data_IF_805300351057
#
_entry.id   IF_805300351057
#
_cell.length_a   1.000
_cell.length_b   1.000
_cell.length_c   1.000
_cell.angle_alpha   90.00
_cell.angle_beta   90.00
_cell.angle_gamma   90.00
#
_symmetry.space_group_name_H-M   'P 1'
#
loop_
_entity.id
_entity.type
_entity.pdbx_description
1 polymer ?
#
# COMPACT_ATOMS: atom_id res chain seq x y z
N UNK A 1 -3.85 -14.98 20.04
CA UNK A 1 -2.97 -16.04 20.17
C UNK A 1 -1.98 -15.15 18.84
N UNK A 2 -2.42 -14.92 17.70
CA UNK A 2 -1.32 -15.11 16.44
C UNK A 2 -1.07 -13.75 16.38
N UNK A 3 -1.47 -12.94 16.74
CA UNK A 3 -1.43 -11.40 16.60
C UNK A 3 -0.42 -10.81 17.33
N UNK A 4 -0.34 -11.12 18.85
CA UNK A 4 1.15 -10.95 19.78
C UNK A 4 2.26 -11.37 19.61
N UNK A 5 2.02 -12.93 19.27
CA UNK A 5 3.31 -13.14 18.63
C UNK A 5 4.56 -12.64 17.76
N UNK A 6 3.07 -12.37 16.74
CA UNK A 6 3.76 -11.20 15.89
C UNK A 6 4.65 -9.44 15.84
N UNK A 7 3.55 -9.39 16.22
CA UNK A 7 3.74 -8.11 17.47
C UNK A 7 5.45 -8.03 18.28
N UNK A 8 5.70 -9.46 18.68
CA UNK A 8 6.80 -9.53 19.29
C UNK A 8 7.75 -9.63 18.64
N UNK A 9 7.74 -10.46 17.86
CA UNK A 9 8.61 -10.85 16.60
C UNK A 9 9.01 -9.70 16.13
N UNK A 10 8.23 -8.49 15.33
CA UNK A 10 8.43 -7.36 14.73
C UNK A 10 9.21 -6.40 15.51
N UNK A 11 8.98 -6.24 17.00
CA UNK A 11 9.43 -5.59 18.42
C UNK A 11 11.03 -5.72 18.12
N UNK A 12 11.22 -6.99 18.20
CA UNK A 12 12.42 -7.65 18.59
C UNK A 12 13.52 -7.57 17.02
N UNK A 13 12.80 -7.62 15.70
CA UNK A 13 13.64 -7.64 15.00
C UNK A 13 14.39 -5.96 14.64
N UNK A 14 13.36 -5.06 14.61
CA UNK A 14 13.25 -4.05 15.05
C UNK A 14 14.45 -3.68 15.81
N UNK A 15 14.53 -3.95 17.49
CA UNK A 15 15.32 -3.87 18.40
C UNK A 15 17.23 -4.10 17.15
N UNK A 16 16.72 -4.83 17.05
CA UNK A 16 18.30 -5.65 16.34
C UNK A 16 18.78 -5.01 15.45
N UNK A 17 18.10 -4.22 14.51
CA UNK A 17 18.11 -4.10 13.46
C UNK A 17 18.33 -2.37 13.65
N UNK A 18 17.98 -1.55 14.24
CA UNK A 18 17.53 -0.49 14.32
C UNK A 18 18.52 -0.07 15.65
N UNK A 19 18.99 -0.80 16.62
CA UNK A 19 19.16 0.11 17.55
C UNK A 19 17.98 0.72 18.24
N UNK A 20 16.78 1.17 17.93
CA UNK A 20 15.94 1.31 18.55
C UNK A 20 15.41 1.04 19.91
N UNK A 21 14.73 1.84 21.43
CA UNK A 21 14.19 1.00 22.39
C UNK A 21 12.78 1.13 21.82
N UNK A 22 12.16 0.29 21.32
CA UNK A 22 10.68 0.24 21.02
C UNK A 22 9.93 -0.35 22.45
N UNK A 23 9.15 0.49 23.03
CA UNK A 23 8.09 -0.30 24.15
C UNK A 23 6.84 -0.55 23.45
N UNK A 24 6.51 -0.27 22.06
CA UNK A 24 5.13 -0.44 22.17
C UNK A 24 5.16 -0.53 21.00
N UNK A 25 4.20 -1.35 20.04
CA UNK A 25 3.74 -1.97 18.77
C UNK A 25 3.41 -0.40 18.00
N UNK A 26 3.48 0.28 18.39
CA UNK A 26 3.27 1.83 17.50
C UNK A 26 4.88 2.31 17.55
N UNK A 27 5.59 1.95 18.30
CA UNK A 27 7.39 2.84 18.10
C UNK A 27 7.76 1.84 17.22
N UNK A 28 7.22 0.68 17.32
CA UNK A 28 7.77 -0.69 16.56
C UNK A 28 7.86 -0.75 14.78
N UNK A 29 6.30 -0.06 14.74
CA UNK A 29 5.97 0.20 13.24
C UNK A 29 6.38 1.39 12.95
N UNK A 30 6.59 2.54 13.75
CA UNK A 30 7.35 4.09 13.11
C UNK A 30 8.79 3.76 12.98
N UNK A 31 9.29 3.07 13.91
CA UNK A 31 10.99 2.33 13.73
C UNK A 31 11.06 1.59 12.83
N UNK A 32 10.18 0.49 12.41
CA UNK A 32 9.97 -0.46 11.28
C UNK A 32 9.84 0.75 9.59
N UNK A 33 9.28 1.38 9.39
CA UNK A 33 9.16 2.50 8.23
C UNK A 33 10.27 3.26 8.04
N UNK A 34 11.11 3.42 9.06
CA UNK A 34 12.59 4.37 8.88
C UNK A 34 13.67 3.45 8.54
N UNK A 35 13.67 1.96 8.41
CA UNK A 35 14.58 0.90 7.75
C UNK A 35 14.66 1.22 6.52
N UNK A 36 15.18 1.65 6.24
CA UNK A 36 16.03 1.78 4.85
C UNK A 36 16.47 0.17 4.15
N UNK A 37 17.10 -0.78 4.78
CA UNK A 37 17.15 -2.13 4.19
C UNK A 37 16.39 -3.22 5.12
N UNK A 38 15.36 -3.39 4.58
CA UNK A 38 14.40 -4.02 5.11
C UNK A 38 14.59 -5.87 4.27
N UNK A 39 15.10 -6.26 3.97
CA UNK A 39 15.57 -7.47 3.08
C UNK A 39 15.69 -8.66 4.01
N UNK A 40 16.73 -7.90 5.15
CA UNK A 40 16.89 -9.12 6.27
C UNK A 40 15.54 -9.15 7.02
N UNK A 41 14.83 -7.97 7.75
CA UNK A 41 14.16 -7.89 8.84
C UNK A 41 12.91 -9.28 8.24
N UNK A 42 12.84 -9.37 7.51
CA UNK A 42 11.59 -10.62 7.07
C UNK A 42 12.43 -12.37 7.12
N UNK A 43 13.49 -12.21 7.36
CA UNK A 43 14.68 -13.11 8.16
C UNK A 43 14.12 -13.51 9.23
N UNK A 44 14.45 -12.70 9.98
CA UNK A 44 14.28 -12.46 11.46
C UNK A 44 12.96 -12.54 12.49
N UNK A 45 11.88 -11.81 11.81
CA UNK A 45 10.49 -12.27 11.57
C UNK A 45 10.10 -13.49 11.62
N UNK A 46 10.82 -13.62 10.32
CA UNK A 46 10.00 -15.57 9.69
C UNK A 46 10.64 -16.25 10.82
N UNK A 47 11.89 -16.27 11.80
CA UNK A 47 12.55 -17.10 12.30
C UNK A 47 12.00 -16.94 13.60
N UNK A 48 11.69 -15.94 14.70
CA UNK A 48 10.69 -15.58 15.77
C UNK A 48 9.33 -15.99 15.35
N UNK A 49 8.97 -15.82 14.52
CA UNK A 49 7.75 -16.27 14.55
C UNK A 49 7.46 -17.94 13.50
N UNK A 50 8.27 -18.38 13.24
CA UNK A 50 8.33 -20.13 13.10
C UNK A 50 7.34 -19.92 11.66
N UNK A 51 7.38 -18.82 10.89
CA UNK A 51 7.00 -19.02 9.00
C UNK A 51 8.17 -19.04 8.20
N UNK A 52 7.39 -19.07 6.74
CA UNK A 52 8.52 -18.47 5.89
C UNK A 52 8.64 -17.30 5.76
N UNK A 53 9.97 -16.29 5.34
CA UNK A 53 10.13 -14.69 5.07
C UNK A 53 8.59 -14.41 4.15
N UNK A 54 8.10 -14.62 3.26
CA UNK A 54 7.16 -14.32 2.50
C UNK A 54 5.92 -14.09 2.66
N UNK A 55 5.93 -14.84 3.98
CA UNK A 55 4.42 -15.27 4.91
C UNK A 55 4.56 -13.75 5.84
N UNK A 56 5.83 -13.97 7.03
CA UNK A 56 6.17 -12.83 7.50
C UNK A 56 5.84 -11.39 7.13
N UNK A 57 6.01 -11.00 5.96
CA UNK A 57 6.21 -10.25 4.89
C UNK A 57 4.84 -9.58 4.62
N UNK A 58 4.25 -10.48 4.44
CA UNK A 58 2.48 -10.60 3.48
C UNK A 58 1.79 -10.32 5.16
N UNK A 59 1.86 -10.82 5.67
CA UNK A 59 0.94 -10.61 6.85
C UNK A 59 0.97 -9.51 7.88
N UNK A 60 2.92 -8.73 7.75
CA UNK A 60 2.69 -7.67 7.82
C UNK A 60 2.39 -6.36 7.12
N UNK A 61 2.21 -6.92 5.71
CA UNK A 61 1.36 -5.44 4.95
C UNK A 61 0.04 -5.57 4.89
N UNK A 62 -0.61 -6.96 4.88
CA UNK A 62 -2.10 -7.44 4.71
C UNK A 62 -2.59 -6.97 6.08
N UNK A 63 -2.08 -6.99 7.10
CA UNK A 63 -2.90 -7.53 8.24
C UNK A 63 -2.37 -6.57 9.75
N UNK A 64 -1.18 -6.79 10.19
CA UNK A 64 -0.90 -5.68 10.97
C UNK A 64 -0.08 -4.59 10.85
N UNK A 65 0.24 -3.92 9.73
CA UNK A 65 0.48 -2.69 9.44
C UNK A 65 -0.42 -2.02 9.60
N UNK A 66 -1.75 -2.11 9.05
CA UNK A 66 -2.91 -1.12 8.94
C UNK A 66 -3.66 -1.10 10.01
N UNK A 67 -3.47 -1.79 11.33
CA UNK A 67 -3.95 -1.10 12.83
C UNK A 67 -3.22 0.18 13.21
N UNK A 68 -2.09 0.52 12.77
CA UNK A 68 -1.80 1.70 12.72
C UNK A 68 -1.32 2.79 11.72
N UNK A 69 -2.56 2.79 10.89
CA UNK A 69 -2.96 3.82 9.46
C UNK A 69 -4.44 4.46 9.59
N UNK A 70 -4.63 5.26 9.12
CA UNK A 70 -5.64 5.79 8.90
C UNK A 70 -6.49 5.28 8.28
N UNK A 71 -8.13 5.31 8.29
CA UNK A 71 -9.25 4.54 8.06
C UNK A 71 -9.34 5.46 6.15
N UNK A 72 -9.35 5.27 5.11
CA UNK A 72 -9.57 5.80 4.04
C UNK A 72 -11.11 6.22 4.11
N UNK A 73 -12.04 5.98 4.82
CA UNK A 73 -13.35 6.06 4.75
C UNK A 73 -13.77 7.85 4.35
N UNK A 74 -13.29 8.60 4.91
CA UNK A 74 -13.55 9.99 5.42
C UNK A 74 -13.06 10.84 4.25
N UNK A 75 -12.01 10.07 3.57
CA UNK A 75 -10.96 10.88 2.11
C UNK A 75 -11.46 10.09 0.99
N UNK A 76 -12.12 8.81 0.81
CA UNK A 76 -13.01 8.82 -0.78
C UNK A 76 -13.78 9.94 -1.33
N UNK A 77 -14.59 10.51 -0.80
CA UNK A 77 -14.72 12.24 -1.73
C UNK A 77 -13.37 12.70 -2.64
N UNK A 78 -12.55 13.02 -1.33
CA UNK A 78 -11.08 13.40 -1.97
C UNK A 78 -10.45 13.16 -2.96
N UNK A 79 -10.52 11.85 -2.99
CA UNK A 79 -9.65 10.76 -3.61
C UNK A 79 -10.13 10.31 -5.12
N UNK A 80 -12.08 10.74 -4.50
CA UNK A 80 -12.47 10.76 -6.29
C UNK A 80 -12.62 12.14 -6.86
N UNK A 81 -11.98 13.18 -6.33
CA UNK A 81 -12.37 14.46 -7.07
C UNK A 81 -11.13 14.57 -7.45
N UNK A 82 -9.97 14.53 -6.93
CA UNK A 82 -8.47 14.26 -7.60
C UNK A 82 -7.98 13.21 -8.71
N UNK A 83 -9.06 12.14 -8.34
CA UNK A 83 -8.94 10.76 -9.51
C UNK A 83 -9.68 11.69 -10.70
N UNK A 84 -10.85 12.30 -10.52
CA UNK A 84 -11.84 12.53 -11.57
C UNK A 84 -10.49 13.88 -12.39
N UNK A 85 -10.19 15.00 -11.72
CA UNK A 85 -9.46 15.95 -11.95
C UNK A 85 -8.32 15.23 -13.26
N UNK A 86 -7.49 14.64 -12.73
CA UNK A 86 -6.46 13.87 -13.59
C UNK A 86 -7.08 13.14 -14.77
N UNK A 87 -8.14 12.91 -14.82
CA UNK A 87 -8.54 11.38 -16.22
C UNK A 87 -8.67 12.30 -16.67
N UNK A 88 -9.32 13.49 -17.02
CA UNK A 88 -9.53 14.52 -18.03
C UNK A 88 -8.25 14.97 -18.98
N UNK A 89 -6.99 14.46 -18.40
CA UNK A 89 -5.95 14.48 -19.02
C UNK A 89 -5.79 13.49 -20.29
N UNK A 90 -6.20 12.19 -20.62
CA UNK A 90 -5.75 11.43 -21.74
C UNK A 90 -4.38 10.98 -21.47
N UNK A 91 -3.99 10.93 -20.38
CA UNK A 91 -2.77 9.97 -19.70
C UNK A 91 -3.05 8.48 -19.45
N UNK A 92 -2.04 8.00 -19.29
CA UNK A 92 -1.77 6.31 -19.04
C UNK A 92 -2.11 6.20 -17.54
N UNK A 93 -3.39 5.35 -17.26
CA UNK A 93 -3.96 4.96 -16.03
C UNK A 93 -2.73 5.08 -15.06
N UNK A 94 -1.54 4.43 -14.90
CA UNK A 94 -0.39 4.25 -13.88
C UNK A 94 0.32 5.68 -13.38
N UNK A 95 0.25 6.64 -14.31
CA UNK A 95 0.72 8.03 -14.22
C UNK A 95 -0.21 8.67 -13.04
N UNK A 96 -1.33 8.36 -14.30
CA UNK A 96 -2.70 9.17 -13.92
C UNK A 96 -2.79 8.82 -11.59
N UNK A 97 -2.57 7.59 -11.52
CA UNK A 97 -2.93 7.09 -10.31
C UNK A 97 -1.93 7.20 -9.77
N UNK A 98 -0.35 7.46 -9.84
CA UNK A 98 0.92 7.64 -9.00
C UNK A 98 0.29 9.31 -9.24
N UNK A 99 0.11 10.11 -9.67
CA UNK A 99 -0.22 11.70 -9.13
C UNK A 99 -1.01 11.78 -8.30
N UNK A 100 -2.51 11.53 -8.87
CA UNK A 100 -3.74 11.27 -7.63
C UNK A 100 -2.80 11.00 -6.23
N UNK A 101 -2.52 9.86 -6.01
CA UNK A 101 -1.56 9.48 -4.37
C UNK A 101 -0.74 10.36 -4.22
N UNK A 102 0.53 10.83 -4.66
CA UNK A 102 1.46 11.88 -4.57
C UNK A 102 0.45 13.18 -3.99
N UNK A 103 -0.54 13.56 -4.55
CA UNK A 103 -1.29 15.18 -4.31
C UNK A 103 -1.64 14.89 -3.49
N UNK A 104 -2.24 13.49 -2.85
CA UNK A 104 -3.45 12.95 -2.08
C UNK A 104 -2.41 12.94 -0.65
N UNK A 105 -0.89 12.60 -0.57
CA UNK A 105 -0.23 12.48 0.73
C UNK A 105 0.20 13.61 0.87
N UNK A 106 0.66 14.75 0.05
CA UNK A 106 1.03 16.13 0.02
C UNK A 106 0.45 17.00 0.91
N UNK A 107 -1.36 16.82 0.75
CA UNK A 107 -2.11 17.35 1.37
C UNK A 107 -2.70 17.00 2.86
N UNK A 108 -2.08 15.43 3.04
CA UNK A 108 -2.39 15.36 4.26
C UNK A 108 -1.17 14.66 5.15
N UNK A 109 0.21 15.73 5.40
CA UNK A 109 1.10 15.09 5.77
C UNK A 109 1.32 15.05 7.23
N UNK A 110 0.22 14.79 8.08
CA UNK A 110 0.30 14.36 9.42
C UNK A 110 -0.53 12.93 9.48
N UNK A 111 -0.65 12.71 8.28
CA UNK A 111 -1.80 11.29 8.51
C UNK A 111 -0.89 10.24 7.81
N UNK A 112 -1.35 8.97 8.22
CA UNK A 112 -0.18 8.13 7.97
C UNK A 112 -1.35 6.92 7.04
N UNK A 113 -1.61 7.17 5.54
CA UNK A 113 -2.66 5.73 4.90
C UNK A 113 -1.83 4.64 4.78
N UNK A 114 -2.45 3.70 4.58
CA UNK A 114 -1.91 2.10 4.34
C UNK A 114 -1.96 2.10 2.52
N UNK A 115 -0.91 2.48 2.16
CA UNK A 115 -0.39 2.60 0.97
C UNK A 115 -0.85 1.51 -0.08
N UNK A 116 -0.69 0.38 0.10
CA UNK A 116 -2.07 -0.55 -0.90
C UNK A 116 -3.30 -0.30 -0.82
N UNK A 117 -3.78 0.24 0.64
CA UNK A 117 -5.19 0.68 0.38
C UNK A 117 -5.74 2.07 -0.68
N UNK A 118 -4.43 2.88 -0.35
CA UNK A 118 -5.09 3.80 -1.36
C UNK A 118 -4.22 4.02 -2.65
N UNK A 119 -3.64 3.14 -2.95
CA UNK A 119 -3.42 2.17 -4.29
C UNK A 119 -4.68 1.24 -4.80
N UNK A 120 -5.12 0.63 -4.46
CA UNK A 120 -6.21 -0.20 -4.75
C UNK A 120 -7.31 0.82 -5.36
N UNK A 121 -7.75 1.71 -3.86
CA UNK A 121 -9.05 2.33 -4.03
C UNK A 121 -8.49 3.81 -5.58
N UNK A 122 -7.52 4.32 -5.87
CA UNK A 122 -7.59 4.76 -6.59
C UNK A 122 -7.41 3.97 -8.27
N UNK A 123 -7.06 3.06 -8.56
CA UNK A 123 -6.61 2.01 -9.43
C UNK A 123 -8.10 1.42 -10.03
N UNK A 124 -9.40 1.28 -8.55
CA UNK A 124 -10.52 1.32 -9.01
C UNK A 124 -11.20 1.98 -9.44
N UNK A 125 -11.17 3.33 -8.95
CA UNK A 125 -11.60 4.44 -9.07
C UNK A 125 -11.60 4.94 -10.82
N UNK A 126 -9.85 4.75 -11.17
CA UNK A 126 -9.70 5.43 -12.67
C UNK A 126 -10.18 4.05 -13.26
N UNK A 127 -10.07 2.89 -13.17
CA UNK A 127 -10.61 2.01 -14.25
C UNK A 127 -12.29 2.17 -14.12
N UNK A 128 -13.27 2.61 -13.27
CA UNK A 128 -14.41 2.95 -13.26
C UNK A 128 -15.02 3.84 -14.09
N UNK A 129 -14.16 4.95 -14.44
CA UNK A 129 -14.25 6.30 -14.94
C UNK A 129 -14.04 5.95 -16.55
N UNK A 130 -12.68 4.71 -17.04
CA UNK A 130 -12.55 4.47 -18.12
C UNK A 130 -13.54 3.69 -18.48
N UNK A 131 -13.95 2.70 -18.13
CA UNK A 131 -15.18 1.88 -18.38
C UNK A 131 -16.34 2.57 -18.72
N UNK A 132 -16.66 3.78 -18.09
CA UNK A 132 -17.94 4.76 -18.08
C UNK A 132 -17.29 5.25 -19.90
N UNK A 133 -16.16 5.82 -19.62
CA UNK A 133 -15.92 6.82 -21.11
C UNK A 133 -16.10 5.93 -22.23
N UNK A 134 -15.40 4.21 -21.90
CA UNK A 134 -15.19 3.07 -23.52
C UNK A 134 -17.42 2.98 -23.45
N UNK A 135 -17.67 2.94 -22.92
CA UNK A 135 -19.72 3.05 -22.82
C UNK A 135 -19.84 3.64 -23.63
N UNK A 136 -19.83 5.43 -23.00
CA UNK A 136 -20.35 6.32 -24.15
C UNK A 136 -19.89 6.96 -25.12
N UNK A 137 -19.01 5.87 -25.71
CA UNK A 137 -17.85 6.28 -26.94
C UNK A 137 -18.10 4.72 -28.33
N UNK A 138 -19.18 3.81 -26.84
CA UNK A 138 -19.73 2.68 -28.16
C UNK A 138 -18.54 1.70 -28.23
N UNK A 139 -17.31 1.95 -28.23
CA UNK A 139 -16.18 0.75 -28.29
C UNK A 139 -16.35 -0.23 -26.98
N UNK A 140 -16.93 -1.15 -27.62
CA UNK A 140 -16.81 -2.05 -26.54
C UNK A 140 -15.27 -2.70 -26.42
N UNK A 141 -14.68 -3.04 -25.02
CA UNK A 141 -13.61 -3.68 -25.34
C UNK A 141 -13.94 -4.73 -24.03
N UNK A 142 -14.32 -5.69 -24.74
CA UNK A 142 -14.21 -7.31 -24.11
C UNK A 142 -12.85 -7.72 -23.86
N UNK A 143 -12.49 -7.68 -22.91
CA UNK A 143 -10.87 -7.94 -22.64
C UNK A 143 -10.69 -8.47 -20.99
N UNK A 144 -10.63 -9.50 -20.75
CA UNK A 144 -10.32 -10.81 -19.83
C UNK A 144 -9.82 -9.80 -18.19
N UNK A 145 -11.02 -9.27 -17.46
CA UNK A 145 -10.94 -8.76 -16.15
C UNK A 145 -9.67 -9.61 -15.27
N UNK A 146 -9.69 -10.64 -15.34
CA UNK A 146 -9.24 -11.34 -14.29
C UNK A 146 -7.75 -11.74 -14.44
N UNK A 147 -6.67 -11.28 -15.37
CA UNK A 147 -5.17 -11.05 -15.84
C UNK A 147 -5.37 -10.41 -15.43
N UNK A 148 -5.78 -8.71 -15.42
CA UNK A 148 -4.94 -7.72 -14.90
C UNK A 148 -5.30 -7.51 -13.59
N UNK A 149 -5.89 -7.91 -12.71
CA UNK A 149 -6.29 -8.07 -11.44
C UNK A 149 -4.32 -8.14 -10.88
N UNK A 150 -4.43 -8.96 -11.00
CA UNK A 150 -2.96 -10.35 -10.34
C UNK A 150 -2.01 -9.30 -11.23
N UNK A 151 -1.88 -8.58 -12.18
CA UNK A 151 -0.72 -7.99 -13.03
C UNK A 151 -0.22 -6.77 -12.29
N UNK A 152 -1.72 -5.68 -11.76
CA UNK A 152 -1.94 -4.90 -10.93
C UNK A 152 -1.59 -4.63 -9.58
N UNK A 153 -1.49 -6.06 -8.75
CA UNK A 153 -1.22 -6.24 -7.85
C UNK A 153 0.85 -6.27 -7.62
N UNK A 154 1.35 -7.10 -8.98
CA UNK A 154 2.14 -7.33 -8.76
C UNK A 154 2.94 -5.62 -9.32
N UNK A 155 2.25 -4.87 -10.23
CA UNK A 155 2.83 -3.47 -10.60
C UNK A 155 2.52 -2.56 -9.10
N UNK A 156 1.88 -2.78 -8.78
CA UNK A 156 1.79 -1.81 -7.20
C UNK A 156 2.85 -2.63 -6.14
N UNK A 157 3.08 -3.52 -6.03
CA UNK A 157 4.36 -4.35 -5.69
C UNK A 157 5.62 -3.63 -6.29
N UNK A 158 5.76 -3.31 -7.41
CA UNK A 158 7.10 -2.93 -8.10
C UNK A 158 7.24 -1.05 -7.42
N UNK A 159 6.06 -0.53 -7.79
CA UNK A 159 5.76 0.67 -7.54
C UNK A 159 5.94 0.92 -6.16
N UNK A 160 5.78 -0.15 -4.81
CA UNK A 160 5.66 -0.13 -3.49
C UNK A 160 7.19 0.08 -3.48
N UNK A 161 8.17 -0.56 -4.04
CA UNK A 161 9.83 -1.00 -4.17
C UNK A 161 10.76 -0.27 -4.82
N UNK A 162 9.88 0.50 -5.79
CA UNK A 162 11.06 1.04 -6.41
C UNK A 162 10.94 2.63 -5.71
N UNK A 163 10.69 3.10 -5.27
CA UNK A 163 10.13 4.76 -4.93
C UNK A 163 9.61 5.02 -3.72
N UNK A 164 10.64 5.60 -2.72
CA UNK A 164 10.46 6.36 -1.63
C UNK A 164 11.80 5.80 -0.78
N UNK A 165 12.67 5.88 -1.27
CA UNK A 165 14.17 6.06 -0.52
C UNK A 165 13.81 7.61 0.13
#
# INVERSE_FOLDING_TARGET
>A
MKQTRFAQAIIRSVRELSYAKTATDADAYRAFIQIQDRRNIWLVVADHYGCIPQEAHDYFHNVWSKQFCEGLASFKPELDALAAENFEQDRDLKETGRDVIAVFVERHPDKHFHRLSVCQYVHKQLKTMQKERSLKSGQSSDTSEKSLEQNVYDQIKQLLDSSWV
#
